data_IF_536986278657
#
_entry.id   IF_536986278657
#
_cell.length_a   1.000
_cell.length_b   1.000
_cell.length_c   1.000
_cell.angle_alpha   90.00
_cell.angle_beta   90.00
_cell.angle_gamma   90.00
#
_symmetry.space_group_name_H-M   'P 1'
#
loop_
_entity.id
_entity.type
_entity.pdbx_description
1 polymer ?
#
# COMPACT_ATOMS: atom_id res chain seq x y z
N UNK A 1 -44.80 -5.19 95.15
CA UNK A 1 -44.28 -5.71 93.62
C UNK A 1 -44.75 -4.81 92.80
N UNK A 2 -43.48 -4.41 92.39
CA UNK A 2 -43.44 -3.61 90.79
C UNK A 2 -43.81 -2.53 90.58
N UNK A 3 -43.69 -1.81 89.97
CA UNK A 3 -42.32 -0.80 89.40
C UNK A 3 -42.44 -0.16 88.32
N UNK A 4 -41.86 1.47 88.65
CA UNK A 4 -41.46 2.11 87.62
C UNK A 4 -42.42 2.70 86.63
N UNK A 5 -42.68 4.15 85.60
CA UNK A 5 -41.80 4.59 85.36
C UNK A 5 -41.97 5.63 84.71
N UNK A 6 -41.70 6.92 84.44
CA UNK A 6 -41.22 7.82 83.19
C UNK A 6 -42.11 8.75 83.14
N UNK A 7 -42.08 10.08 83.61
CA UNK A 7 -41.92 11.14 82.71
C UNK A 7 -41.55 11.04 81.18
N UNK A 8 -41.33 12.23 80.07
CA UNK A 8 -41.77 13.55 80.09
C UNK A 8 -41.99 14.41 78.79
N UNK A 9 -42.21 15.74 79.07
CA UNK A 9 -42.78 16.31 78.12
C UNK A 9 -42.98 16.61 76.61
N UNK A 10 -43.76 17.13 75.82
CA UNK A 10 -44.13 17.15 74.62
C UNK A 10 -43.96 18.32 74.19
N UNK A 11 -43.49 18.75 72.73
CA UNK A 11 -42.56 19.68 72.30
C UNK A 11 -42.81 21.04 71.62
N UNK A 12 -42.02 21.80 72.45
CA UNK A 12 -41.62 23.26 71.62
C UNK A 12 -41.69 23.19 69.99
N UNK A 13 -42.02 23.34 68.84
CA UNK A 13 -41.89 23.28 67.21
C UNK A 13 -41.78 25.20 67.05
N UNK A 14 -40.61 25.58 67.20
CA UNK A 14 -40.04 26.89 66.18
C UNK A 14 -39.25 25.99 65.40
N UNK A 15 -39.59 26.70 64.15
CA UNK A 15 -38.72 26.56 63.25
C UNK A 15 -39.44 27.57 61.49
N UNK A 16 -39.80 29.17 61.94
CA UNK A 16 -38.91 29.40 60.25
C UNK A 16 -38.14 28.76 59.69
N UNK A 17 -38.46 28.78 58.48
CA UNK A 17 -37.72 29.00 57.03
C UNK A 17 -38.79 29.38 56.38
N UNK A 18 -39.42 30.30 55.97
CA UNK A 18 -39.19 30.71 54.53
C UNK A 18 -38.85 30.78 53.68
N UNK A 19 -38.82 30.64 52.08
CA UNK A 19 -38.31 30.87 51.49
C UNK A 19 -37.13 30.71 50.83
N UNK A 20 -37.01 29.07 50.17
CA UNK A 20 -36.88 29.18 48.97
C UNK A 20 -36.09 30.21 48.02
N UNK A 21 -35.36 31.23 48.43
CA UNK A 21 -34.18 31.31 46.68
C UNK A 21 -32.78 31.16 47.35
N UNK A 22 -32.64 29.90 46.20
CA UNK A 22 -31.17 30.65 45.78
C UNK A 22 -31.11 30.09 44.28
N UNK A 23 -31.83 30.82 43.65
CA UNK A 23 -31.47 30.46 42.35
C UNK A 23 -30.60 30.24 41.49
N UNK A 24 -30.83 29.18 40.70
CA UNK A 24 -29.40 28.61 40.18
C UNK A 24 -29.36 28.79 38.59
N UNK A 25 -28.42 30.14 39.22
CA UNK A 25 -28.31 31.34 38.20
C UNK A 25 -26.68 30.37 37.47
N UNK A 26 -26.84 29.81 37.44
CA UNK A 26 -25.81 29.02 36.00
C UNK A 26 -26.08 28.26 34.99
N UNK A 27 -27.93 28.22 34.14
CA UNK A 27 -28.68 27.90 33.53
C UNK A 27 -28.33 28.78 31.66
N UNK A 28 -27.08 28.83 31.23
CA UNK A 28 -27.40 29.20 29.90
C UNK A 28 -26.35 29.79 29.18
N UNK A 29 -25.00 29.79 29.64
CA UNK A 29 -24.01 29.46 29.18
C UNK A 29 -23.12 28.63 28.75
N UNK A 30 -23.18 27.81 29.68
CA UNK A 30 -22.85 26.17 28.72
C UNK A 30 -23.03 25.74 27.64
N UNK A 31 -24.44 25.86 27.36
CA UNK A 31 -25.16 24.75 26.58
C UNK A 31 -24.82 24.62 24.87
N UNK A 32 -24.91 26.13 24.79
CA UNK A 32 -24.49 27.34 23.61
C UNK A 32 -23.35 26.90 23.27
N UNK A 33 -21.89 26.81 24.08
CA UNK A 33 -20.69 26.72 23.83
C UNK A 33 -20.36 24.98 23.74
N UNK A 34 -21.64 24.10 24.48
CA UNK A 34 -21.06 22.78 24.23
C UNK A 34 -21.48 22.09 23.12
N UNK A 35 -22.75 22.73 22.26
CA UNK A 35 -23.15 22.58 21.10
C UNK A 35 -22.27 23.33 19.84
N UNK A 36 -21.80 24.50 20.39
CA UNK A 36 -20.23 24.36 19.20
C UNK A 36 -19.52 23.53 19.14
N UNK A 37 -19.31 23.54 20.24
CA UNK A 37 -17.63 22.47 20.48
C UNK A 37 -18.27 20.81 19.60
N UNK A 38 -19.68 20.59 19.90
CA UNK A 38 -19.91 19.21 19.63
C UNK A 38 -19.98 19.51 17.85
N UNK A 39 -20.32 20.56 17.32
CA UNK A 39 -20.82 20.44 15.81
C UNK A 39 -19.22 20.62 15.50
N UNK A 40 -18.06 21.17 16.17
CA UNK A 40 -16.63 21.40 15.79
C UNK A 40 -15.79 20.11 15.90
N UNK A 41 -16.37 19.44 16.57
CA UNK A 41 -15.82 17.82 16.86
C UNK A 41 -16.21 17.14 15.71
N UNK A 42 -17.65 17.31 15.71
CA UNK A 42 -18.09 16.20 14.34
C UNK A 42 -17.56 16.53 13.43
N UNK A 43 -17.50 17.53 12.87
CA UNK A 43 -16.66 18.22 11.77
C UNK A 43 -15.00 18.06 11.40
N UNK A 44 -14.51 17.83 12.66
CA UNK A 44 -12.92 17.07 12.79
C UNK A 44 -12.93 15.77 12.27
N UNK A 45 -14.09 15.35 13.21
CA UNK A 45 -14.20 13.63 13.00
C UNK A 45 -14.57 13.70 11.01
N UNK A 46 -15.47 13.78 10.89
CA UNK A 46 -15.96 14.00 9.71
C UNK A 46 -14.76 13.99 8.67
N UNK A 47 -14.04 15.15 8.68
CA UNK A 47 -12.47 15.48 7.95
C UNK A 47 -11.79 14.33 8.30
N UNK A 48 -11.09 14.37 9.16
CA UNK A 48 -9.96 13.32 9.61
C UNK A 48 -10.57 11.68 9.32
N UNK A 49 -11.96 11.16 9.26
CA UNK A 49 -12.14 10.03 8.66
C UNK A 49 -12.75 9.99 7.20
N UNK A 50 -12.70 11.18 6.40
CA UNK A 50 -12.29 11.35 5.19
C UNK A 50 -10.91 10.76 4.65
N UNK A 51 -10.17 11.83 4.91
CA UNK A 51 -8.87 11.67 5.06
C UNK A 51 -8.13 10.35 5.42
N UNK A 52 -8.53 9.60 6.65
CA UNK A 52 -8.16 8.32 6.55
C UNK A 52 -8.12 7.38 5.68
N UNK A 53 -9.65 7.18 4.90
CA UNK A 53 -10.06 5.96 3.88
C UNK A 53 -9.17 6.64 2.61
N UNK A 54 -8.88 7.80 2.33
CA UNK A 54 -8.13 8.27 1.02
C UNK A 54 -7.07 7.79 1.16
N UNK A 55 -6.12 7.77 2.49
CA UNK A 55 -4.93 7.77 2.46
C UNK A 55 -4.54 6.22 2.39
N UNK A 56 -5.74 5.45 2.98
CA UNK A 56 -6.17 3.92 3.31
C UNK A 56 -5.92 3.37 1.32
N UNK A 57 -6.93 3.73 0.60
CA UNK A 57 -7.56 3.91 -0.54
C UNK A 57 -5.89 3.56 -1.38
N UNK A 58 -5.14 4.59 -1.29
CA UNK A 58 -3.84 5.41 -1.72
C UNK A 58 -2.46 4.34 -1.06
N UNK A 59 -2.71 4.06 -0.10
CA UNK A 59 -1.77 2.97 0.50
C UNK A 59 -2.16 1.76 0.05
N UNK A 60 -3.24 1.21 -0.41
CA UNK A 60 -3.44 -0.27 -0.58
C UNK A 60 -2.86 -0.23 -2.45
N UNK A 61 -3.26 0.87 -3.18
CA UNK A 61 -2.36 1.03 -4.79
C UNK A 61 -1.06 1.06 -4.89
N UNK A 62 -0.40 1.46 -3.72
CA UNK A 62 0.81 1.47 -3.94
C UNK A 62 1.80 -0.03 -3.36
N UNK A 63 0.76 -0.27 -2.05
CA UNK A 63 1.37 -2.07 -1.99
C UNK A 63 1.04 -2.86 -3.25
N UNK A 64 -0.24 -2.99 -4.29
CA UNK A 64 -0.51 -3.89 -5.01
C UNK A 64 0.81 -3.20 -5.97
N UNK A 65 0.75 -2.19 -6.39
CA UNK A 65 2.15 -1.63 -7.75
C UNK A 65 3.45 -1.96 -6.92
N UNK A 66 4.03 -2.25 -5.71
CA UNK A 66 5.47 -2.66 -5.03
C UNK A 66 5.63 -4.29 -5.22
N UNK A 67 3.81 -4.65 -5.21
CA UNK A 67 4.06 -6.34 -5.43
C UNK A 67 4.32 -7.21 -6.77
N UNK A 68 3.40 -6.01 -8.14
CA UNK A 68 3.20 -6.54 -9.36
C UNK A 68 4.77 -6.04 -10.04
N UNK A 69 5.99 -5.03 -9.37
CA UNK A 69 7.16 -4.76 -9.40
C UNK A 69 8.06 -5.48 -8.85
N UNK A 70 7.48 -6.74 -7.65
CA UNK A 70 8.20 -7.56 -7.23
C UNK A 70 7.94 -8.46 -8.24
N UNK A 71 7.28 -9.20 -7.89
CA UNK A 71 6.46 -10.29 -9.50
C UNK A 71 7.14 -10.72 -10.78
N UNK A 72 7.32 -8.92 -11.38
CA UNK A 72 7.89 -8.82 -12.76
C UNK A 72 9.31 -9.34 -12.29
N UNK A 73 10.37 -8.70 -11.31
CA UNK A 73 11.28 -8.74 -11.16
C UNK A 73 11.87 -10.17 -11.11
N UNK A 74 11.03 -10.76 -10.30
CA UNK A 74 10.91 -12.55 -10.04
C UNK A 74 11.08 -13.16 -11.52
N UNK A 75 9.47 -12.89 -12.11
CA UNK A 75 9.49 -13.41 -13.60
C UNK A 75 10.90 -13.26 -14.61
N UNK A 76 11.58 -11.63 -14.68
CA UNK A 76 12.64 -11.81 -15.33
C UNK A 76 13.73 -12.51 -14.88
N UNK A 77 13.69 -12.36 -13.87
CA UNK A 77 14.95 -13.52 -13.14
C UNK A 77 14.85 -15.11 -13.49
N UNK A 78 13.90 -15.18 -13.55
CA UNK A 78 13.04 -16.60 -14.39
C UNK A 78 13.50 -16.57 -15.58
N UNK A 79 13.22 -15.73 -16.72
CA UNK A 79 13.75 -15.18 -17.93
C UNK A 79 15.25 -14.94 -17.88
N UNK A 80 15.98 -14.94 -17.22
CA UNK A 80 17.32 -14.90 -17.29
C UNK A 80 18.02 -15.90 -16.90
N UNK A 81 17.41 -16.94 -16.09
CA UNK A 81 17.76 -18.46 -15.99
C UNK A 81 17.42 -19.43 -17.58
N UNK A 82 16.12 -19.19 -17.80
CA UNK A 82 15.98 -19.45 -19.01
C UNK A 82 16.94 -19.52 -20.06
N UNK A 83 17.22 -17.89 -20.05
CA UNK A 83 18.49 -17.29 -21.24
C UNK A 83 19.78 -17.67 -21.26
N UNK A 84 20.15 -17.91 -19.81
CA UNK A 84 21.49 -18.78 -19.91
C UNK A 84 21.05 -20.31 -20.05
N UNK A 85 20.29 -21.13 -19.81
CA UNK A 85 20.24 -22.30 -20.28
C UNK A 85 20.48 -22.45 -21.74
N UNK A 86 19.48 -21.58 -22.64
CA UNK A 86 19.73 -21.83 -24.12
C UNK A 86 21.23 -21.31 -24.46
N UNK A 87 21.93 -20.45 -23.88
CA UNK A 87 23.00 -20.27 -23.88
C UNK A 87 24.05 -20.81 -23.78
N UNK A 88 23.93 -21.63 -22.72
CA UNK A 88 24.61 -22.77 -22.39
C UNK A 88 24.63 -23.87 -23.42
N UNK A 89 23.58 -23.69 -24.07
CA UNK A 89 22.88 -25.67 -24.65
C UNK A 89 24.25 -25.73 -26.07
N UNK A 90 24.23 -26.52 -25.85
CA UNK A 90 24.99 -26.71 -27.45
C UNK A 90 24.15 -26.91 -29.00
N UNK A 91 23.22 -27.64 -28.05
CA UNK A 91 21.75 -28.20 -28.68
C UNK A 91 21.11 -26.87 -29.67
N UNK A 92 21.03 -25.60 -29.13
CA UNK A 92 19.83 -24.31 -29.17
C UNK A 92 20.54 -24.03 -29.84
N UNK A 93 21.59 -23.62 -30.79
CA UNK A 93 22.57 -23.20 -31.80
C UNK A 93 21.55 -21.04 -31.72
N UNK A 94 21.88 -20.83 -30.19
CA UNK A 94 21.24 -19.28 -30.13
C UNK A 94 22.14 -18.51 -30.85
N UNK A 95 23.23 -18.27 -31.51
CA UNK A 95 23.62 -17.23 -32.70
C UNK A 95 22.82 -17.22 -33.83
N UNK A 96 22.37 -18.54 -34.59
CA UNK A 96 21.09 -18.14 -35.75
C UNK A 96 20.02 -18.38 -35.47
N UNK A 97 19.61 -18.85 -34.26
CA UNK A 97 18.20 -19.15 -33.49
C UNK A 97 17.43 -17.74 -32.98
N UNK A 98 17.59 -16.92 -33.82
CA UNK A 98 16.74 -15.41 -33.03
C UNK A 98 16.37 -14.71 -34.43
N UNK A 99 15.39 -13.90 -33.98
CA UNK A 99 15.07 -13.10 -35.22
C UNK A 99 15.62 -11.37 -34.75
N UNK A 100 16.35 -10.79 -35.45
CA UNK A 100 16.95 -9.29 -34.86
C UNK A 100 17.57 -9.16 -33.34
N UNK A 101 18.30 -10.23 -32.94
CA UNK A 101 18.49 -10.68 -31.56
C UNK A 101 17.49 -10.96 -30.83
N UNK A 102 15.84 -11.09 -31.11
CA UNK A 102 15.15 -11.53 -29.96
C UNK A 102 14.83 -13.11 -29.84
N UNK A 103 15.27 -13.63 -29.07
CA UNK A 103 15.77 -15.02 -28.75
C UNK A 103 13.89 -15.61 -28.04
N UNK A 104 13.46 -14.57 -27.39
CA UNK A 104 12.36 -15.28 -26.82
C UNK A 104 11.34 -14.18 -26.75
N UNK A 105 9.92 -14.14 -27.50
CA UNK A 105 9.28 -13.15 -28.11
C UNK A 105 7.88 -13.60 -27.10
N UNK A 106 7.35 -12.78 -26.15
CA UNK A 106 6.30 -12.72 -25.28
C UNK A 106 5.75 -13.93 -24.96
N UNK A 107 7.47 -14.84 -24.46
CA UNK A 107 7.19 -16.30 -23.92
C UNK A 107 6.04 -16.53 -22.36
N UNK A 108 5.22 -17.32 -22.44
CA UNK A 108 4.24 -17.29 -21.35
C UNK A 108 5.25 -17.79 -19.88
N UNK A 109 5.38 -17.09 -18.91
CA UNK A 109 6.22 -17.94 -18.18
C UNK A 109 5.17 -17.47 -16.44
N UNK A 110 4.88 -18.05 -15.94
CA UNK A 110 4.39 -17.85 -13.87
C UNK A 110 3.21 -17.13 -14.32
N UNK A 111 2.60 -16.87 -15.48
CA UNK A 111 0.99 -16.31 -15.44
C UNK A 111 1.61 -14.69 -15.68
N UNK A 112 3.22 -14.42 -16.38
CA UNK A 112 2.94 -13.41 -17.36
C UNK A 112 3.75 -13.52 -18.52
N UNK A 113 4.45 -12.84 -18.91
CA UNK A 113 5.06 -13.01 -20.53
C UNK A 113 6.95 -12.40 -20.01
N UNK A 114 7.65 -13.22 -20.69
CA UNK A 114 8.85 -12.85 -20.77
C UNK A 114 9.27 -12.42 -22.24
N UNK A 115 10.49 -11.36 -22.64
CA UNK A 115 11.00 -11.45 -23.64
C UNK A 115 12.34 -10.98 -23.57
N UNK A 116 13.07 -12.01 -24.09
CA UNK A 116 14.32 -11.81 -24.00
C UNK A 116 15.45 -11.63 -25.38
N UNK A 117 15.99 -10.17 -25.26
CA UNK A 117 17.24 -10.10 -26.67
C UNK A 117 18.53 -10.21 -26.22
N UNK A 118 19.06 -10.13 -27.18
CA UNK A 118 20.59 -10.23 -27.50
C UNK A 118 21.09 -9.40 -28.34
N UNK A 119 22.13 -8.62 -27.90
CA UNK A 119 23.13 -7.80 -28.55
C UNK A 119 24.58 -8.33 -28.13
N UNK A 120 24.71 -8.23 -29.50
CA UNK A 120 26.47 -8.35 -30.08
C UNK A 120 27.46 -6.86 -29.83
N UNK A 121 28.21 -7.37 -28.28
CA UNK A 121 28.69 -6.36 -27.74
C UNK A 121 29.63 -5.36 -28.35
N UNK A 122 30.48 -6.75 -29.40
CA UNK A 122 31.75 -6.31 -30.10
C UNK A 122 31.46 -5.34 -30.99
N UNK A 123 30.13 -5.78 -31.97
CA UNK A 123 29.70 -5.61 -32.87
C UNK A 123 28.84 -3.98 -33.11
N UNK A 124 28.33 -4.01 -31.67
CA UNK A 124 27.83 -2.42 -31.52
C UNK A 124 28.67 -1.52 -30.76
N UNK A 125 29.92 -1.79 -30.28
CA UNK A 125 31.24 -1.05 -30.28
C UNK A 125 32.21 -0.49 -31.98
N UNK A 126 31.78 -1.27 -32.68
CA UNK A 126 32.37 -1.49 -34.33
C UNK A 126 31.49 -0.10 -35.04
N UNK A 127 31.55 0.48 -35.58
CA UNK A 127 30.74 1.57 -36.78
C UNK A 127 30.92 0.92 -37.96
N UNK A 128 31.89 0.18 -38.27
CA UNK A 128 32.39 -0.63 -39.55
C UNK A 128 31.61 -1.38 -39.69
N UNK A 129 30.29 -2.04 -38.93
CA UNK A 129 29.44 -3.46 -38.84
C UNK A 129 27.91 -2.85 -39.70
N UNK A 130 28.24 -1.54 -40.27
CA UNK A 130 26.63 -1.15 -40.92
C UNK A 130 25.73 -0.99 -39.99
N UNK A 131 25.93 -1.02 -38.68
CA UNK A 131 25.00 -0.65 -37.47
C UNK A 131 24.15 -2.28 -37.48
N UNK A 132 24.54 -3.31 -37.61
CA UNK A 132 24.29 -4.73 -37.60
C UNK A 132 24.90 -4.80 -35.99
N UNK A 133 24.28 -4.82 -34.72
CA UNK A 133 24.24 -5.36 -33.47
C UNK A 133 24.39 -6.88 -33.14
N UNK A 134 23.39 -7.63 -33.93
CA UNK A 134 22.88 -8.59 -33.74
C UNK A 134 23.88 -10.17 -34.03
N UNK A 135 23.31 -11.11 -32.68
CA UNK A 135 24.33 -12.18 -32.69
C UNK A 135 24.42 -12.80 -33.85
N UNK A 136 25.99 -13.04 -34.58
CA UNK A 136 25.55 -14.69 -35.25
C UNK A 136 27.15 -15.79 -35.05
N UNK A 137 27.27 -16.68 -36.24
CA UNK A 137 28.97 -17.51 -35.43
C UNK A 137 30.09 -16.92 -35.13
N UNK A 138 30.24 -15.68 -35.62
CA UNK A 138 31.27 -15.08 -35.31
C UNK A 138 31.11 -14.36 -33.77
N UNK A 139 30.04 -14.15 -33.23
CA UNK A 139 29.74 -13.35 -31.84
C UNK A 139 30.49 -14.49 -30.63
N UNK A 140 31.43 -13.74 -29.87
CA UNK A 140 31.80 -14.06 -28.58
C UNK A 140 31.33 -13.49 -27.28
N UNK A 141 30.92 -12.11 -27.60
CA UNK A 141 30.18 -11.86 -26.11
C UNK A 141 28.74 -11.19 -26.54
N UNK A 142 27.53 -11.41 -25.57
CA UNK A 142 26.72 -10.55 -25.91
C UNK A 142 26.10 -10.25 -24.76
N UNK A 143 25.42 -8.78 -24.67
CA UNK A 143 24.50 -8.44 -23.53
C UNK A 143 23.31 -8.82 -23.91
N UNK A 144 22.30 -9.16 -22.50
CA UNK A 144 21.34 -9.87 -22.75
C UNK A 144 20.80 -8.75 -21.36
N UNK A 145 19.36 -8.66 -22.35
CA UNK A 145 18.45 -8.01 -22.12
C UNK A 145 17.04 -8.87 -21.58
N UNK A 146 16.33 -8.90 -20.62
CA UNK A 146 15.33 -9.35 -20.36
C UNK A 146 13.99 -8.53 -19.46
N UNK A 147 12.96 -8.74 -20.39
CA UNK A 147 11.87 -8.12 -19.71
C UNK A 147 10.50 -8.35 -19.58
N UNK A 148 10.09 -8.73 -18.85
CA UNK A 148 8.77 -9.26 -18.22
C UNK A 148 7.68 -8.29 -18.41
N UNK A 149 6.28 -9.08 -18.04
CA UNK A 149 5.44 -7.98 -18.47
C UNK A 149 4.05 -9.03 -17.24
N UNK A 150 3.50 -8.42 -16.08
CA UNK A 150 2.74 -9.23 -15.32
C UNK A 150 1.30 -8.41 -15.19
N UNK A 151 -0.09 -8.85 -15.77
CA UNK A 151 -1.46 -8.30 -15.77
C UNK A 151 -1.23 -6.81 -16.63
N UNK A 152 -0.54 -6.77 -17.70
CA UNK A 152 -0.95 -5.94 -18.20
C UNK A 152 0.58 -4.47 -18.36
N UNK A 153 0.91 -4.54 -17.22
CA UNK A 153 2.13 -3.91 -16.90
C UNK A 153 3.60 -4.19 -16.94
#
# INVERSE_FOLDING_TARGET
>A
MNHHAFQPQLPRRRRERSVQTQYNSGKGMGRGAALMLALFAMMVVGTTTLSYVASRETSSSIAANAQLAADARTLASSGMSIAKGILRSSETIWRRNHVAGVLLNNYALDGGTVTVRLVDIVKRANPANGGNIFPDDSTTEVEVTVSSTRGGA
#
